data_IF_556538173053
#
_entry.id   IF_556538173053
#
_cell.length_a   1.000
_cell.length_b   1.000
_cell.length_c   1.000
_cell.angle_alpha   90.00
_cell.angle_beta   90.00
_cell.angle_gamma   90.00
#
_symmetry.space_group_name_H-M   'P 1'
#
loop_
_entity.id
_entity.type
_entity.pdbx_description
1 polymer ?
#
# COMPACT_ATOMS: atom_id res chain seq x y z
N UNK A 1 -12.49 18.22 -8.62
CA UNK A 1 -12.09 17.71 -9.81
C UNK A 1 -12.07 16.48 -9.45
N UNK A 2 -12.66 15.25 -10.58
CA UNK A 2 -12.32 13.60 -9.97
C UNK A 2 -11.18 13.70 -10.84
N UNK A 3 -9.87 12.89 -10.19
CA UNK A 3 -9.26 11.76 -10.57
C UNK A 3 -9.63 11.07 -11.05
N UNK A 4 -9.58 10.70 -12.33
CA UNK A 4 -9.59 9.52 -12.69
C UNK A 4 -8.84 8.60 -13.14
N UNK A 5 -8.39 7.15 -12.17
CA UNK A 5 -7.89 6.67 -11.70
C UNK A 5 -8.03 5.33 -13.26
N UNK A 6 -7.13 5.26 -14.05
CA UNK A 6 -6.68 4.26 -15.07
C UNK A 6 -5.98 2.88 -14.97
N UNK A 7 -6.91 1.76 -14.68
CA UNK A 7 -6.30 0.21 -13.86
C UNK A 7 -6.45 -0.70 -14.88
N UNK A 8 -5.19 -0.78 -15.11
CA UNK A 8 -4.83 -2.40 -15.93
C UNK A 8 -4.13 -3.67 -15.10
N UNK A 9 -5.19 -4.80 -15.50
CA UNK A 9 -4.85 -6.27 -15.14
C UNK A 9 -4.29 -7.13 -15.96
N UNK A 10 -2.95 -7.76 -15.84
CA UNK A 10 -2.88 -9.15 -16.52
C UNK A 10 -2.20 -10.26 -15.13
N UNK A 11 -2.07 -11.21 -15.65
CA UNK A 11 -1.07 -11.91 -15.41
C UNK A 11 0.68 -12.25 -15.91
N UNK A 12 1.62 -12.48 -15.11
CA UNK A 12 3.04 -12.28 -15.28
C UNK A 12 3.71 -13.56 -14.71
N UNK A 13 4.13 -14.67 -14.73
CA UNK A 13 4.67 -15.88 -14.01
C UNK A 13 3.66 -16.74 -12.98
N UNK A 14 2.13 -16.72 -13.77
CA UNK A 14 1.29 -16.61 -12.64
C UNK A 14 0.60 -15.50 -11.61
N UNK A 15 1.45 -14.23 -10.98
CA UNK A 15 1.51 -13.66 -10.42
C UNK A 15 0.01 -12.21 -11.19
N UNK A 16 -0.46 -12.02 -10.55
CA UNK A 16 -1.53 -10.92 -10.84
C UNK A 16 -0.45 -9.24 -11.03
N UNK A 17 -0.75 -8.57 -11.40
CA UNK A 17 -0.08 -7.60 -11.98
C UNK A 17 -0.88 -6.66 -12.83
N UNK A 18 -0.94 -5.45 -11.38
CA UNK A 18 -1.95 -4.56 -11.59
C UNK A 18 -0.98 -3.06 -11.99
N UNK A 19 -1.62 -2.54 -13.18
CA UNK A 19 -1.19 -0.68 -13.04
C UNK A 19 -1.81 0.20 -12.78
N UNK A 20 -1.38 1.19 -11.87
CA UNK A 20 -2.43 2.55 -11.61
C UNK A 20 -1.56 3.61 -12.74
N UNK A 21 -2.86 4.16 -13.65
CA UNK A 21 -2.04 5.02 -13.61
C UNK A 21 -2.89 6.66 -13.12
N UNK A 22 -2.08 7.43 -12.54
CA UNK A 22 -2.67 8.80 -12.19
C UNK A 22 -1.99 10.08 -12.26
N UNK A 23 -2.64 11.11 -11.73
CA UNK A 23 -1.91 12.37 -11.56
C UNK A 23 -1.05 12.40 -10.88
N UNK A 24 0.19 13.17 -11.17
CA UNK A 24 1.72 13.09 -10.06
C UNK A 24 1.52 13.76 -9.05
N UNK A 25 0.34 14.84 -9.04
CA UNK A 25 0.26 15.35 -7.36
C UNK A 25 -0.89 14.90 -6.98
N UNK A 26 -1.10 13.83 -7.06
CA UNK A 26 -2.71 12.96 -6.47
C UNK A 26 -1.68 12.45 -4.91
N UNK A 27 -2.34 13.14 -3.63
CA UNK A 27 -2.11 13.29 -2.57
C UNK A 27 -2.21 11.35 -2.44
N UNK A 28 -2.98 10.54 -2.90
CA UNK A 28 -3.08 9.41 -2.16
C UNK A 28 -1.51 8.62 -3.17
N UNK A 29 -1.45 8.99 -4.31
CA UNK A 29 -0.21 8.29 -4.84
C UNK A 29 1.33 8.97 -4.29
N UNK A 30 1.68 9.97 -3.49
CA UNK A 30 2.22 10.28 -3.00
C UNK A 30 2.39 10.37 -1.67
N UNK A 31 1.55 9.58 -1.00
CA UNK A 31 1.18 8.65 0.16
C UNK A 31 1.98 7.61 -0.09
N UNK A 32 1.43 6.54 -1.41
CA UNK A 32 1.61 5.58 -1.30
C UNK A 32 3.42 5.39 -1.78
N UNK A 33 3.82 6.48 -2.34
CA UNK A 33 5.39 6.85 -2.81
C UNK A 33 6.20 6.97 -1.47
N UNK A 34 5.44 7.59 -0.62
CA UNK A 34 6.30 7.94 0.93
C UNK A 34 6.43 6.42 1.48
N UNK A 35 5.34 6.14 2.10
CA UNK A 35 5.31 4.81 2.39
C UNK A 35 6.22 3.89 1.89
N UNK A 36 6.68 3.49 0.68
CA UNK A 36 6.91 2.52 0.03
C UNK A 36 8.90 2.84 0.33
N UNK A 37 8.85 4.16 -0.13
CA UNK A 37 10.22 4.64 0.23
C UNK A 37 10.84 4.53 1.77
N UNK A 38 9.67 4.93 2.63
CA UNK A 38 10.20 4.28 4.22
C UNK A 38 10.31 3.41 4.58
N UNK A 39 9.43 1.80 3.76
CA UNK A 39 9.61 0.70 4.52
C UNK A 39 10.91 0.28 3.51
N UNK A 40 11.01 0.55 2.25
CA UNK A 40 12.42 0.41 1.58
C UNK A 40 13.74 1.23 2.20
N UNK A 41 13.86 1.65 2.98
CA UNK A 41 15.10 2.42 3.49
C UNK A 41 15.21 2.06 5.23
N UNK A 42 14.17 1.81 5.84
CA UNK A 42 14.26 0.98 7.07
C UNK A 42 13.71 -0.48 6.98
N UNK A 43 14.69 -1.17 7.16
CA UNK A 43 14.30 -2.88 7.32
C UNK A 43 13.16 -3.12 8.50
N UNK A 44 13.44 -2.74 9.86
CA UNK A 44 12.80 -2.67 10.73
C UNK A 44 11.06 -2.47 10.80
N UNK A 45 11.07 -1.57 10.06
CA UNK A 45 9.78 -1.16 9.64
C UNK A 45 9.33 -1.73 8.82
N UNK A 46 10.08 -2.38 7.94
CA UNK A 46 9.41 -3.88 6.81
C UNK A 46 9.21 -4.45 7.20
N UNK A 47 9.97 -5.47 8.29
CA UNK A 47 9.74 -6.75 9.05
C UNK A 47 8.47 -6.60 9.91
N UNK A 48 8.26 -5.05 10.27
CA UNK A 48 7.16 -5.13 11.47
C UNK A 48 5.82 -4.87 10.34
N UNK A 49 5.58 -4.52 9.05
CA UNK A 49 4.96 -4.63 8.10
C UNK A 49 4.16 -6.08 7.16
N UNK A 50 5.27 -6.85 7.50
CA UNK A 50 5.68 -7.95 7.17
C UNK A 50 5.03 -9.15 8.12
N UNK A 51 5.04 -8.61 8.94
CA UNK A 51 4.77 -9.26 10.30
C UNK A 51 3.22 -8.95 10.43
N UNK A 52 2.92 -7.53 10.15
CA UNK A 52 1.28 -7.32 10.43
C UNK A 52 0.38 -7.81 9.40
N UNK A 53 1.06 -8.04 7.87
CA UNK A 53 0.15 -8.81 6.81
C UNK A 53 0.44 -10.07 7.51
N UNK A 54 1.18 -10.79 7.98
CA UNK A 54 1.10 -12.16 8.11
C UNK A 54 0.02 -12.36 9.38
N UNK A 55 -0.21 -11.27 10.51
CA UNK A 55 -1.12 -11.37 11.33
C UNK A 55 -2.72 -11.41 11.22
N UNK A 56 -2.85 -10.99 9.75
CA UNK A 56 -4.36 -10.56 8.99
C UNK A 56 -4.76 -11.74 8.41
N UNK A 57 -3.94 -12.69 8.37
CA UNK A 57 -4.54 -14.27 7.58
C UNK A 57 -5.74 -14.26 7.80
N UNK A 58 -6.99 -15.12 7.50
CA UNK A 58 -8.46 -15.22 8.03
C UNK A 58 -9.00 -14.38 8.41
N UNK A 59 -8.60 -12.32 8.23
CA UNK A 59 -9.12 -11.37 8.70
C UNK A 59 -10.01 -11.01 7.37
N UNK A 60 -11.38 -10.70 7.67
CA UNK A 60 -11.98 -9.99 6.69
C UNK A 60 -10.87 -8.57 6.29
N UNK A 61 -11.29 -8.22 4.68
CA UNK A 61 -10.65 -7.38 3.96
C UNK A 61 -10.62 -5.55 4.85
N UNK A 62 -11.93 -5.31 5.25
CA UNK A 62 -12.14 -4.48 6.09
C UNK A 62 -11.02 -4.29 6.97
N UNK A 63 -10.81 -5.10 7.95
CA UNK A 63 -9.86 -5.11 9.11
C UNK A 63 -8.61 -5.26 8.77
N UNK A 64 -8.22 -5.82 7.36
CA UNK A 64 -6.98 -5.59 6.86
C UNK A 64 -6.87 -3.82 6.25
N UNK A 65 -7.59 -3.79 5.73
CA UNK A 65 -7.61 -2.42 4.85
C UNK A 65 -7.37 -1.32 6.01
N UNK A 66 -7.86 -1.22 7.17
CA UNK A 66 -7.84 -0.53 8.43
C UNK A 66 -6.77 -0.64 9.12
N UNK A 67 -6.20 -1.82 9.36
CA UNK A 67 -4.53 -2.28 9.96
C UNK A 67 -3.22 -1.41 9.25
N UNK A 68 -3.49 -1.64 7.58
CA UNK A 68 -2.57 -1.35 7.13
C UNK A 68 -2.92 0.35 7.06
N UNK A 69 -3.82 1.20 6.68
CA UNK A 69 -3.70 2.33 7.06
C UNK A 69 -3.73 2.99 8.52
N UNK A 70 -4.03 2.90 9.40
CA UNK A 70 -3.26 3.00 10.94
C UNK A 70 -1.73 2.56 10.80
N UNK A 71 -1.21 1.45 10.35
CA UNK A 71 -0.09 1.46 10.31
C UNK A 71 0.79 2.56 9.28
N UNK A 72 -0.01 3.00 8.22
CA UNK A 72 0.77 3.73 7.21
C UNK A 72 0.54 5.14 8.05
N UNK A 73 -0.34 5.66 8.72
CA UNK A 73 -0.67 6.65 9.47
C UNK A 73 0.69 7.11 10.35
N UNK A 74 0.78 5.87 10.90
CA UNK A 74 2.04 5.63 12.39
C UNK A 74 3.27 6.28 11.57
N UNK A 75 3.54 5.51 10.47
CA UNK A 75 4.65 6.06 10.17
C UNK A 75 4.97 6.67 8.81
N UNK A 76 4.14 7.42 9.15
CA UNK A 76 3.93 8.70 8.32
C UNK A 76 3.69 10.25 9.41
N UNK A 77 3.38 10.15 10.76
CA UNK A 77 3.33 10.36 11.64
C UNK A 77 1.85 11.65 11.72
N UNK A 78 0.91 10.84 10.90
CA UNK A 78 -0.25 11.37 10.85
C UNK A 78 -0.94 10.95 12.05
#
# INVERSE_FOLDING_TARGET
>A
MFNYVCEWKFKKDELDVEFYLTDKNSKTMQKQINVFETLKNNPDLLKEYESLKSSMNEKSLKEHQKKKYEFYHRILGE
#
